data_IF_314812469377
#
_entry.id   IF_314812469377
#
_cell.length_a   1.000
_cell.length_b   1.000
_cell.length_c   1.000
_cell.angle_alpha   90.00
_cell.angle_beta   90.00
_cell.angle_gamma   90.00
#
_symmetry.space_group_name_H-M   'P 1'
#
loop_
_entity.id
_entity.type
_entity.pdbx_description
1 polymer ?
#
# COMPACT_ATOMS: atom_id res chain seq x y z
N UNK A 1 13.93 -10.62 21.85
CA UNK A 1 13.02 -11.24 20.28
C UNK A 1 13.98 -10.71 19.10
N UNK A 2 14.21 -11.33 18.36
CA UNK A 2 15.18 -10.15 17.37
C UNK A 2 13.61 -10.00 16.37
N UNK A 3 13.88 -8.43 15.72
CA UNK A 3 13.01 -8.13 14.79
C UNK A 3 12.52 -9.28 13.66
N UNK A 4 11.69 -9.66 13.45
CA UNK A 4 11.46 -9.53 11.68
C UNK A 4 12.02 -8.74 11.12
N UNK A 5 13.09 -9.99 10.16
CA UNK A 5 13.76 -9.07 8.85
C UNK A 5 12.89 -9.53 7.39
N UNK A 6 12.49 -8.48 6.97
CA UNK A 6 11.55 -8.20 5.68
C UNK A 6 12.50 -8.35 4.93
N UNK A 7 12.25 -9.35 3.13
CA UNK A 7 13.62 -9.16 2.43
C UNK A 7 12.78 -7.76 1.53
N UNK A 8 11.66 -7.24 1.79
CA UNK A 8 11.53 -5.50 1.01
C UNK A 8 10.82 -5.35 1.71
N UNK A 9 11.09 -3.60 1.61
CA UNK A 9 10.85 -2.32 2.31
C UNK A 9 9.35 -2.18 2.25
N UNK A 10 8.84 -2.40 1.30
CA UNK A 10 7.55 -2.41 0.94
C UNK A 10 6.73 -3.03 -0.31
N UNK A 11 5.61 -3.48 -0.28
CA UNK A 11 5.59 -3.91 -1.54
C UNK A 11 3.88 -2.80 -1.92
N UNK A 12 4.18 -2.82 -3.35
CA UNK A 12 3.15 -1.45 -3.99
C UNK A 12 1.94 -2.53 -4.85
N UNK A 13 0.89 -2.14 -3.59
CA UNK A 13 -0.36 -2.56 -4.26
C UNK A 13 -1.02 -1.56 -5.73
N UNK A 14 -1.35 -1.66 -6.81
CA UNK A 14 -1.52 -0.89 -7.41
C UNK A 14 -2.84 -1.43 -8.42
N UNK A 15 -4.16 -0.82 -9.58
CA UNK A 15 -4.74 -1.21 -10.26
C UNK A 15 -3.50 -1.37 -11.31
N UNK A 16 -3.82 -2.58 -12.39
CA UNK A 16 -3.44 -1.96 -13.87
C UNK A 16 -3.48 -0.88 -14.64
N UNK A 17 -4.72 -0.41 -14.48
CA UNK A 17 -4.55 1.09 -15.06
C UNK A 17 -3.78 1.88 -14.16
N UNK A 18 -3.24 1.90 -13.52
CA UNK A 18 -3.10 3.28 -12.76
C UNK A 18 -0.97 2.81 -12.72
N UNK A 19 -0.57 1.25 -13.69
CA UNK A 19 0.82 1.37 -13.97
C UNK A 19 1.48 2.26 -14.12
N UNK A 20 1.23 3.14 -14.65
CA UNK A 20 2.36 4.59 -14.39
C UNK A 20 2.90 4.95 -13.24
N UNK A 21 2.05 5.33 -12.73
CA UNK A 21 1.87 5.43 -10.98
C UNK A 21 2.38 4.81 -10.18
N UNK A 22 2.32 3.42 -10.65
CA UNK A 22 3.28 2.31 -9.79
C UNK A 22 4.54 2.46 -10.39
N UNK A 23 4.79 2.73 -11.28
CA UNK A 23 6.43 2.61 -12.13
C UNK A 23 7.08 3.83 -11.77
N UNK A 24 6.29 5.12 -11.37
CA UNK A 24 6.87 6.23 -10.93
C UNK A 24 7.52 6.33 -9.31
N UNK A 25 6.01 5.86 -8.35
CA UNK A 25 6.15 5.34 -7.09
C UNK A 25 7.73 4.23 -7.13
N UNK A 26 7.53 3.34 -7.52
CA UNK A 26 8.71 2.52 -7.74
C UNK A 26 10.37 2.86 -7.60
N UNK A 27 10.76 3.53 -8.34
CA UNK A 27 11.54 4.08 -8.91
C UNK A 27 12.11 5.12 -7.99
N UNK A 28 11.13 6.19 -7.73
CA UNK A 28 11.10 7.38 -6.86
C UNK A 28 11.23 6.57 -5.21
N UNK A 29 10.98 5.64 -4.55
CA UNK A 29 11.40 4.88 -3.77
C UNK A 29 12.24 4.49 -3.89
N UNK A 30 12.88 3.39 -4.78
CA UNK A 30 14.15 2.80 -4.62
C UNK A 30 15.48 4.07 -4.86
N UNK A 31 15.32 5.51 -5.24
CA UNK A 31 16.14 6.09 -5.45
C UNK A 31 16.47 7.17 -4.45
N UNK A 32 15.27 6.98 -3.58
CA UNK A 32 15.20 7.93 -2.12
C UNK A 32 16.45 7.92 -1.66
N UNK A 33 16.85 8.85 -0.97
CA UNK A 33 17.95 8.93 0.27
C UNK A 33 17.35 9.43 1.58
N UNK A 34 17.36 8.26 2.22
CA UNK A 34 17.10 8.43 3.43
C UNK A 34 17.93 9.70 4.25
N UNK A 35 17.30 10.90 4.85
CA UNK A 35 17.85 11.91 5.66
C UNK A 35 19.04 11.03 6.72
N UNK A 36 20.05 11.62 6.43
CA UNK A 36 21.34 11.46 7.57
C UNK A 36 21.31 11.01 9.21
N UNK A 37 20.23 12.24 9.38
CA UNK A 37 19.92 12.26 10.92
C UNK A 37 18.48 11.15 11.26
N UNK A 38 18.05 10.28 10.29
CA UNK A 38 16.90 9.45 10.63
C UNK A 38 18.13 8.23 10.28
N UNK A 39 19.20 7.91 9.76
CA UNK A 39 19.80 6.69 9.34
C UNK A 39 20.50 6.15 10.56
N UNK A 40 19.95 4.70 10.82
CA UNK A 40 20.69 3.65 11.96
C UNK A 40 19.67 3.61 13.09
N UNK A 41 18.53 4.92 13.21
CA UNK A 41 17.24 5.04 14.03
C UNK A 41 16.60 3.95 14.05
N UNK A 42 16.23 3.18 15.49
CA UNK A 42 15.94 2.04 15.52
C UNK A 42 14.16 2.44 15.55
N UNK A 43 13.40 1.65 14.96
CA UNK A 43 11.82 2.07 15.25
C UNK A 43 10.90 0.72 15.31
N UNK A 44 9.98 0.64 15.22
CA UNK A 44 9.17 -0.42 15.92
C UNK A 44 9.13 -1.40 14.37
N UNK A 45 9.86 -1.10 13.35
CA UNK A 45 9.50 -2.02 11.54
C UNK A 45 11.11 -2.38 11.62
N UNK A 46 12.30 -1.93 12.56
CA UNK A 46 13.87 -2.23 12.54
C UNK A 46 14.55 -0.67 12.34
N UNK A 47 15.69 -0.77 12.03
CA UNK A 47 17.07 -0.60 11.43
C UNK A 47 16.30 0.49 10.71
N UNK A 48 16.65 1.99 10.49
CA UNK A 48 16.06 3.20 9.20
C UNK A 48 17.41 3.12 8.59
N UNK A 49 17.24 2.35 7.52
CA UNK A 49 18.41 2.12 6.06
C UNK A 49 18.77 3.85 5.58
N UNK A 50 19.95 3.56 4.79
CA UNK A 50 20.19 4.77 3.88
C UNK A 50 19.27 4.56 2.54
N UNK A 51 18.90 3.92 2.02
CA UNK A 51 17.89 4.10 1.10
C UNK A 51 16.45 3.05 0.89
N UNK A 52 15.39 2.89 0.87
CA UNK A 52 14.12 2.11 0.88
C UNK A 52 14.17 1.17 -0.34
N UNK A 53 15.07 0.39 -0.12
CA UNK A 53 15.24 -0.69 -1.52
C UNK A 53 15.63 -2.39 -0.28
N UNK A 54 14.98 -3.48 -1.11
CA UNK A 54 14.62 -2.99 -2.51
C UNK A 54 12.45 -3.38 -1.94
N UNK A 55 12.20 -2.94 -3.32
CA UNK A 55 10.83 -2.76 -3.17
C UNK A 55 10.11 -3.60 -4.02
N UNK A 56 9.18 -4.27 -3.82
CA UNK A 56 8.60 -5.31 -4.54
C UNK A 56 7.29 -4.48 -5.36
N UNK A 57 7.23 -4.79 -6.72
CA UNK A 57 5.98 -4.52 -7.22
C UNK A 57 4.95 -5.56 -7.84
N UNK A 58 3.82 -5.73 -7.69
CA UNK A 58 3.49 -6.60 -7.83
C UNK A 58 3.22 -6.44 -9.58
N UNK A 59 3.32 -7.18 -10.56
CA UNK A 59 3.58 -7.93 -11.85
C UNK A 59 2.47 -8.20 -12.45
N UNK A 60 1.84 -7.85 -12.69
CA UNK A 60 0.78 -8.48 -13.13
C UNK A 60 0.21 -8.99 -15.02
N UNK A 61 2.23 -9.19 -15.28
CA UNK A 61 2.43 -9.86 -16.14
C UNK A 61 2.15 -11.90 -16.15
N UNK A 62 2.26 -11.98 -14.57
CA UNK A 62 2.05 -13.44 -14.51
C UNK A 62 0.80 -13.82 -14.97
N UNK A 63 0.76 -15.34 -15.17
CA UNK A 63 -1.11 -15.87 -15.60
C UNK A 63 -1.52 -16.14 -14.55
N UNK A 64 -3.14 -16.02 -14.59
CA UNK A 64 -3.51 -16.23 -13.61
C UNK A 64 -3.60 -17.99 -12.80
N UNK A 65 -2.65 -18.39 -11.92
CA UNK A 65 -2.36 -19.59 -11.55
C UNK A 65 -2.39 -19.32 -10.08
N UNK A 66 -2.31 -20.75 -9.49
CA UNK A 66 -2.14 -20.63 -8.35
C UNK A 66 -0.78 -20.47 -7.52
N UNK A 67 0.19 -20.61 -8.67
CA UNK A 67 1.83 -19.89 -8.20
C UNK A 67 1.62 -18.71 -8.22
N UNK A 68 1.29 -17.89 -8.99
CA UNK A 68 1.02 -16.34 -8.89
C UNK A 68 0.38 -15.81 -7.15
N UNK A 69 -0.68 -16.76 -7.05
CA UNK A 69 -1.34 -16.75 -5.13
C UNK A 69 -0.12 -16.62 -4.53
N UNK A 70 0.93 -17.33 -4.62
CA UNK A 70 1.77 -17.89 -3.39
C UNK A 70 2.89 -17.12 -4.00
N UNK A 71 3.51 -16.58 -5.23
CA UNK A 71 4.72 -15.54 -5.44
C UNK A 71 4.06 -13.80 -4.91
N UNK A 72 2.64 -13.53 -5.00
CA UNK A 72 2.47 -12.58 -3.98
C UNK A 72 1.76 -12.55 -2.57
N UNK A 73 1.58 -13.75 -1.85
CA UNK A 73 1.49 -13.72 -0.74
C UNK A 73 2.52 -14.16 -0.11
N UNK A 74 3.53 -14.25 -0.30
CA UNK A 74 5.35 -14.61 -0.26
C UNK A 74 5.87 -13.43 -0.12
N UNK A 75 5.23 -12.42 -1.03
CA UNK A 75 5.77 -11.04 -1.13
C UNK A 75 5.25 -10.05 -0.24
N UNK A 76 3.64 -10.02 0.17
CA UNK A 76 3.58 -9.52 0.88
C UNK A 76 3.86 -9.96 2.81
N UNK A 77 4.17 -11.22 3.06
CA UNK A 77 4.93 -11.86 4.11
C UNK A 77 6.06 -11.51 4.47
N UNK A 78 7.11 -11.29 3.48
CA UNK A 78 8.40 -10.33 2.83
C UNK A 78 8.90 -9.27 3.24
N UNK A 79 7.47 -8.62 2.97
CA UNK A 79 7.16 -6.90 2.99
C UNK A 79 6.94 -6.21 4.42
N UNK A 80 8.08 -5.37 4.76
CA UNK A 80 7.39 -4.52 6.07
C UNK A 80 6.54 -3.79 6.29
N UNK A 81 6.35 -3.41 4.72
CA UNK A 81 5.07 -2.14 4.77
C UNK A 81 3.90 -2.45 3.61
N UNK A 82 3.07 -2.11 2.83
CA UNK A 82 2.63 -1.76 1.93
C UNK A 82 2.09 -0.50 1.41
N UNK A 83 1.92 -0.53 0.55
CA UNK A 83 1.77 0.91 -0.26
C UNK A 83 0.33 0.49 -1.24
N UNK A 84 -0.39 1.22 -1.06
CA UNK A 84 -1.93 1.54 -1.76
C UNK A 84 -1.85 2.27 -2.81
N UNK A 85 -1.37 2.30 -4.53
CA UNK A 85 -1.93 3.30 -4.99
C UNK A 85 -3.89 3.47 -5.31
N UNK A 86 -4.39 4.58 -4.62
CA UNK A 86 -5.55 4.87 -4.11
C UNK A 86 -5.96 5.60 -6.12
N UNK A 87 -7.39 5.12 -6.41
CA UNK A 87 -7.92 5.50 -6.91
C UNK A 87 -9.19 5.00 -7.38
N UNK A 88 -10.16 5.52 -8.21
CA UNK A 88 -11.58 5.24 -8.63
C UNK A 88 -10.88 3.11 -9.50
N UNK A 89 -10.04 3.30 -9.78
CA UNK A 89 -9.94 1.90 -9.77
C UNK A 89 -9.42 1.00 -9.37
N UNK A 90 -8.40 1.62 -8.94
CA UNK A 90 -8.17 0.83 -7.48
C UNK A 90 -9.20 -0.06 -6.42
N UNK A 91 -9.84 0.88 -6.02
CA UNK A 91 -11.00 0.87 -5.02
C UNK A 91 -11.67 -0.24 -5.60
N UNK A 92 -11.94 -0.23 -6.42
CA UNK A 92 -12.40 -1.44 -7.63
C UNK A 92 -12.12 -3.05 -7.43
N UNK A 93 -11.01 -2.91 -7.43
CA UNK A 93 -10.16 -4.12 -8.14
C UNK A 93 -10.09 -5.17 -7.10
N UNK A 94 -10.75 -6.25 -7.06
CA UNK A 94 -10.57 -7.57 -6.57
C UNK A 94 -9.13 -7.67 -5.77
N UNK A 95 -8.26 -7.73 -6.53
CA UNK A 95 -7.04 -7.91 -6.40
C UNK A 95 -6.05 -7.29 -5.71
N UNK A 96 -6.71 -5.79 -5.47
CA UNK A 96 -5.87 -4.50 -4.65
C UNK A 96 -6.49 -4.94 -3.29
N UNK A 97 -7.88 -5.33 -3.18
CA UNK A 97 -8.77 -5.34 -2.12
C UNK A 97 -8.04 -6.60 -1.70
N UNK A 98 -8.17 -7.56 -2.02
CA UNK A 98 -7.57 -9.29 -0.92
C UNK A 98 -5.94 -8.84 -0.81
N UNK A 99 -4.94 -8.30 -1.73
CA UNK A 99 -4.02 -7.93 -1.16
C UNK A 99 -4.22 -7.46 -0.26
N UNK A 100 -4.61 -6.09 0.33
CA UNK A 100 -4.73 -5.62 1.51
C UNK A 100 -4.84 -6.21 2.56
N UNK A 101 -6.19 -6.88 2.66
CA UNK A 101 -6.98 -8.20 3.54
C UNK A 101 -5.34 -8.95 3.70
N UNK A 102 -4.78 -9.96 2.70
CA UNK A 102 -3.93 -10.79 3.41
C UNK A 102 -2.54 -9.97 4.01
N UNK A 103 -2.27 -8.73 3.99
CA UNK A 103 -1.69 -7.82 4.76
C UNK A 103 -2.13 -8.18 6.27
N UNK A 104 -3.48 -7.81 5.90
CA UNK A 104 -4.05 -7.34 7.25
C UNK A 104 -4.37 -8.58 8.53
N UNK A 105 -4.32 -9.43 7.45
CA UNK A 105 -4.30 -10.58 8.27
C UNK A 105 -3.01 -11.41 9.04
N UNK A 106 -1.52 -11.20 8.10
CA UNK A 106 -0.49 -11.23 8.77
C UNK A 106 -0.04 -10.29 9.83
N UNK A 107 -1.10 -9.91 10.31
CA UNK A 107 -0.79 -8.99 11.32
C UNK A 107 -0.07 -7.78 11.25
N UNK A 108 -0.08 -7.02 10.04
CA UNK A 108 0.53 -6.00 9.72
C UNK A 108 0.21 -4.41 9.40
N UNK A 109 -1.49 -4.30 10.05
CA UNK A 109 -2.03 -3.46 9.94
C UNK A 109 -1.79 -2.19 9.92
N UNK A 110 -1.38 -1.80 10.60
CA UNK A 110 -0.85 -0.13 11.07
C UNK A 110 0.38 -0.09 10.02
N UNK A 111 1.10 -0.81 9.06
CA UNK A 111 1.92 -0.69 8.36
C UNK A 111 1.83 -0.23 6.82
N UNK A 112 0.22 -0.12 6.66
CA UNK A 112 -0.26 0.50 5.76
C UNK A 112 -0.23 1.70 5.11
N UNK A 113 0.21 2.05 3.94
CA UNK A 113 0.40 3.46 3.69
C UNK A 113 -0.85 3.65 2.52
N UNK A 114 -1.47 5.04 2.23
CA UNK A 114 -1.84 4.42 1.33
C UNK A 114 -0.96 6.00 0.53
N UNK A 115 -1.54 6.23 -1.04
CA UNK A 115 -0.94 6.88 -1.98
C UNK A 115 -2.43 7.33 -3.63
N UNK A 116 -2.76 8.77 -2.30
CA UNK A 116 -4.41 8.99 -3.54
C UNK A 116 -3.47 9.43 -4.48
N UNK A 117 -4.07 9.38 -5.61
CA UNK A 117 -3.76 9.74 -6.89
C UNK A 117 -4.83 10.04 -7.67
N UNK A 118 -6.03 9.78 -7.12
CA UNK A 118 -7.20 10.24 -8.05
C UNK A 118 -8.78 9.77 -6.83
N UNK A 119 -9.44 10.66 -7.51
CA UNK A 119 -11.17 10.60 -7.13
C UNK A 119 -10.87 11.33 -5.38
N UNK A 120 -11.45 10.58 -4.47
CA UNK A 120 -12.10 11.26 -3.27
C UNK A 120 -11.95 10.30 -2.80
N UNK A 121 -11.07 10.36 -1.27
CA UNK A 121 -10.84 9.71 -0.05
C UNK A 121 -12.75 9.85 0.80
N UNK A 122 -13.20 8.66 1.06
CA UNK A 122 -14.57 7.83 1.43
C UNK A 122 -15.70 8.90 0.86
N UNK A 123 -15.71 9.23 -0.70
CA UNK A 123 -16.56 9.54 -1.23
C UNK A 123 -18.20 8.58 -1.12
N UNK A 124 -17.72 7.07 -1.39
CA UNK A 124 -18.81 6.45 -0.74
C UNK A 124 -20.18 6.40 0.07
N UNK A 125 -19.35 6.94 0.97
CA UNK A 125 -20.44 7.81 2.53
C UNK A 125 -21.25 8.60 1.86
N UNK A 126 -21.24 9.40 0.69
CA UNK A 126 -22.01 10.36 0.16
C UNK A 126 -22.94 9.32 -0.99
N UNK A 127 -24.12 9.87 -0.65
CA UNK A 127 -24.76 9.28 -2.00
C UNK A 127 -24.88 9.87 -3.39
N UNK A 128 -24.28 9.13 -4.29
CA UNK A 128 -24.45 9.73 -5.29
C UNK A 128 -22.90 9.44 -6.17
N UNK A 129 -22.04 9.34 -4.87
CA UNK A 129 -20.13 9.63 -4.94
C UNK A 129 -19.90 8.23 -4.96
N UNK A 130 -20.43 7.29 -5.00
CA UNK A 130 -19.82 6.25 -4.90
C UNK A 130 -18.52 5.96 -6.02
N UNK A 131 -18.94 6.32 -7.06
CA UNK A 131 -18.18 5.94 -8.35
C UNK A 131 -16.81 6.64 -8.53
N UNK A 132 -16.40 7.75 -7.25
CA UNK A 132 -15.50 8.62 -7.16
C UNK A 132 -14.34 8.17 -5.94
N UNK A 133 -15.02 7.32 -4.93
CA UNK A 133 -14.20 6.78 -4.34
C UNK A 133 -12.78 6.04 -4.59
N UNK A 134 -11.64 6.56 -3.73
CA UNK A 134 -10.53 6.31 -4.17
C UNK A 134 -10.00 4.82 -2.92
N UNK A 135 -10.20 4.83 -1.80
CA UNK A 135 -10.09 3.87 -0.88
C UNK A 135 -10.68 2.84 -1.28
N UNK A 136 -9.92 1.58 -1.81
CA UNK A 136 -10.32 0.18 -1.17
C UNK A 136 -10.91 0.12 0.19
N UNK A 137 -12.16 -0.64 -0.10
CA UNK A 137 -12.71 -1.10 1.13
C UNK A 137 -12.08 -1.90 2.04
N UNK A 138 -10.98 -2.61 1.87
CA UNK A 138 -10.46 -3.18 2.41
C UNK A 138 -9.42 -2.90 3.45
N UNK A 139 -9.10 -1.26 2.68
CA UNK A 139 -8.26 -0.29 3.95
C UNK A 139 -9.16 0.47 4.48
N UNK A 140 -10.60 0.77 4.34
CA UNK A 140 -11.47 1.19 5.04
C UNK A 140 -12.44 0.26 6.59
N UNK A 141 -11.46 -0.85 6.61
CA UNK A 141 -12.41 -1.98 7.97
C UNK A 141 -11.47 -2.52 8.72
N UNK A 142 -11.17 -2.60 9.39
CA UNK A 142 -10.74 -3.57 10.18
C UNK A 142 -11.47 -5.37 9.95
N UNK A 143 -9.87 -6.08 9.81
CA UNK A 143 -10.09 -7.48 9.72
C UNK A 143 -10.74 -8.12 11.41
N UNK A 144 -11.95 -9.12 10.92
CA UNK A 144 -12.05 -9.45 12.35
C UNK A 144 -11.46 -11.14 12.38
N UNK A 145 -11.75 -11.74 13.63
CA UNK A 145 -11.13 -12.76 13.50
C UNK A 145 -11.23 -14.09 12.84
N UNK A 146 -11.89 -13.80 11.67
CA UNK A 146 -12.35 -14.80 10.64
C UNK A 146 -11.61 -14.62 9.46
N UNK A 147 -10.69 -13.51 9.66
CA UNK A 147 -10.01 -13.62 8.62
C UNK A 147 -10.80 -12.57 7.32
N UNK A 148 -11.51 -11.68 7.45
CA UNK A 148 -12.97 -11.37 6.66
C UNK A 148 -12.59 -9.73 6.96
N UNK A 149 -13.37 -8.99 6.70
CA UNK A 149 -13.83 -7.77 6.70
C UNK A 149 -14.50 -7.69 7.93
N UNK A 150 -14.58 -6.67 8.39
CA UNK A 150 -15.51 -6.48 9.92
C UNK A 150 -16.11 -5.69 9.21
N UNK A 151 -17.17 -4.67 10.05
CA UNK A 151 -17.40 -3.44 10.34
C UNK A 151 -17.31 -2.78 11.08
N UNK A 152 -16.39 -2.48 11.57
CA UNK A 152 -15.22 -1.75 12.04
C UNK A 152 -14.67 -0.88 11.13
N UNK A 153 -14.83 0.98 11.15
CA UNK A 153 -14.08 1.04 10.11
C UNK A 153 -12.91 1.73 10.63
N UNK A 154 -12.00 1.85 9.91
CA UNK A 154 -11.04 2.51 10.01
C UNK A 154 -10.19 3.59 9.49
N UNK A 155 -9.67 4.52 9.65
CA UNK A 155 -8.98 5.64 8.62
C UNK A 155 -7.37 5.05 8.15
N UNK A 156 -7.60 4.99 6.66
CA UNK A 156 -6.28 4.89 6.28
C UNK A 156 -5.20 5.72 6.33
N UNK A 157 -4.24 5.64 6.90
CA UNK A 157 -3.01 6.55 6.76
C UNK A 157 -2.27 6.91 5.34
N UNK A 158 -3.11 8.18 5.11
CA UNK A 158 -2.81 8.29 2.80
C UNK A 158 -2.07 9.56 3.05
N UNK A 159 -1.31 9.96 1.86
CA UNK A 159 -0.42 11.00 1.45
C UNK A 159 -1.59 10.95 -0.08
N UNK A 160 -1.69 11.97 0.04
CA UNK A 160 -2.30 12.89 -1.28
C UNK A 160 -1.37 13.36 -2.23
N UNK A 161 -1.14 12.78 -3.90
CA UNK A 161 -0.77 13.06 -4.89
C UNK A 161 -0.83 13.40 -5.96
N UNK A 162 -2.59 13.91 -5.39
CA UNK A 162 -3.26 14.57 -6.56
C UNK A 162 -2.39 16.27 -6.89
N UNK A 163 -2.91 16.17 -8.04
CA UNK A 163 -2.97 18.10 -8.63
C UNK A 163 -3.60 18.83 -7.85
N UNK A 164 -2.79 20.07 -7.37
CA UNK A 164 -3.99 20.86 -6.91
C UNK A 164 -3.94 20.61 -5.06
N UNK A 165 -3.52 19.50 -4.97
CA UNK A 165 -3.36 18.71 -3.39
C UNK A 165 -1.82 18.81 -3.34
N UNK A 166 -1.48 17.99 -2.59
CA UNK A 166 0.57 17.73 -1.84
C UNK A 166 1.04 17.68 -3.02
N UNK A 167 0.54 17.01 -4.07
CA UNK A 167 1.16 16.76 -5.25
C UNK A 167 2.19 15.88 -5.34
N UNK A 168 2.99 15.04 -6.39
CA UNK A 168 3.98 14.06 -5.91
C UNK A 168 5.09 14.05 -5.28
N UNK A 169 5.76 15.13 -5.56
CA UNK A 169 7.15 15.23 -4.65
C UNK A 169 6.65 15.37 -3.23
N UNK A 170 5.85 16.26 -2.60
CA UNK A 170 5.24 16.24 -1.45
C UNK A 170 4.82 15.21 -0.76
N UNK A 171 4.03 14.45 -1.28
CA UNK A 171 3.81 13.03 -0.89
C UNK A 171 4.52 12.06 -0.71
N UNK A 172 5.53 11.97 -1.39
CA UNK A 172 6.41 10.72 -1.18
C UNK A 172 7.38 10.95 0.17
N UNK A 173 7.49 12.55 0.58
CA UNK A 173 8.01 13.20 1.73
C UNK A 173 7.37 12.67 2.79
N UNK A 174 6.02 12.55 2.75
CA UNK A 174 5.32 12.11 3.82
C UNK A 174 5.37 10.93 4.48
#
# INVERSE_FOLDING_TARGET
MTPKQYKYKAFISYSHQDKKWGDWLHRALETYRVPKGLVGKETGAGVVPKRLFPIFRDREELPTSHELGRVINKALDDSSHLIVICSPRSAKSQWVNEEIKQFKRLGKSDNILCLIVDGEPNASDKPGLEEEECFPEAAKYEIGEDGELSTIRTEPIAADAREGKDGKRNALLK
#
